data_IF_502866535690
#
_entry.id   IF_502866535690
#
_cell.length_a   1.000
_cell.length_b   1.000
_cell.length_c   1.000
_cell.angle_alpha   90.00
_cell.angle_beta   90.00
_cell.angle_gamma   90.00
#
_symmetry.space_group_name_H-M   'P 1'
#
loop_
_entity.id
_entity.type
_entity.pdbx_description
1 polymer ?
#
# COMPACT_ATOMS: atom_id res chain seq x y z
N UNK A 1 11.47 -5.42 -17.52
CA UNK A 1 11.72 -4.19 -16.30
C UNK A 1 12.55 -5.52 -15.28
N UNK A 2 14.12 -4.54 -14.79
CA UNK A 2 15.12 -5.03 -14.12
C UNK A 2 14.91 -5.45 -12.71
N UNK A 3 15.11 -7.07 -12.27
CA UNK A 3 15.30 -7.20 -11.59
C UNK A 3 15.75 -6.14 -9.99
N UNK A 4 15.95 -5.68 -10.51
CA UNK A 4 16.89 -4.03 -9.03
C UNK A 4 15.47 -3.34 -9.03
N UNK A 5 14.77 -3.36 -9.46
CA UNK A 5 13.05 -2.70 -9.25
C UNK A 5 12.51 -3.26 -7.64
N UNK A 6 12.73 -4.83 -8.21
CA UNK A 6 12.17 -5.59 -6.51
C UNK A 6 12.57 -5.40 -5.55
N UNK A 7 14.22 -5.18 -5.54
CA UNK A 7 14.81 -4.86 -3.63
C UNK A 7 15.17 -3.31 -3.84
N UNK A 8 14.25 -2.77 -4.18
CA UNK A 8 14.31 -1.43 -3.66
C UNK A 8 13.24 -1.07 -2.93
N UNK A 9 13.62 -0.66 -1.49
CA UNK A 9 12.84 -0.49 -0.45
C UNK A 9 13.11 1.24 0.22
N UNK A 10 12.16 1.97 0.27
CA UNK A 10 12.02 2.99 0.87
C UNK A 10 11.99 4.09 0.00
N UNK A 11 12.92 5.66 -0.14
CA UNK A 11 12.70 6.36 -0.81
C UNK A 11 14.05 6.74 -1.77
N UNK A 12 13.22 6.43 -3.02
CA UNK A 12 14.07 7.07 -4.01
C UNK A 12 13.42 8.72 -4.50
N UNK A 13 14.01 9.58 -4.63
CA UNK A 13 13.49 10.80 -5.30
C UNK A 13 12.45 10.84 -6.06
N UNK A 14 12.39 10.13 -6.66
CA UNK A 14 10.89 10.17 -7.90
C UNK A 14 9.71 8.95 -7.24
N UNK A 15 10.30 7.94 -6.74
CA UNK A 15 9.33 7.26 -6.05
C UNK A 15 9.94 6.14 -4.61
N UNK A 16 8.40 5.93 -4.35
CA UNK A 16 8.83 4.99 -2.80
C UNK A 16 8.08 3.89 -2.63
N UNK A 17 9.12 2.69 -2.45
CA UNK A 17 8.53 0.97 -3.03
C UNK A 17 8.70 0.82 -1.30
N UNK A 18 7.31 0.37 -0.97
CA UNK A 18 7.19 0.20 0.59
C UNK A 18 6.32 -1.23 1.01
N UNK A 19 6.58 -2.02 1.44
CA UNK A 19 6.02 -3.76 1.85
C UNK A 19 4.84 -3.56 3.02
N UNK A 20 3.93 -4.04 2.91
CA UNK A 20 2.73 -3.55 4.15
C UNK A 20 2.17 -4.81 4.00
N UNK A 21 2.45 -5.60 5.67
CA UNK A 21 1.59 -6.46 5.79
C UNK A 21 0.10 -6.13 6.28
N UNK A 22 -0.57 -6.97 5.72
CA UNK A 22 -2.27 -7.09 5.71
C UNK A 22 -2.68 -8.05 6.64
N UNK A 23 -3.35 -7.73 7.63
CA UNK A 23 -3.44 -7.83 9.22
C UNK A 23 -5.01 -8.65 9.10
N UNK A 24 -5.16 -7.81 8.34
CA UNK A 24 -7.43 -8.04 7.91
C UNK A 24 -7.74 -8.23 6.24
N UNK A 25 -8.24 -9.39 6.16
CA UNK A 25 -8.10 -9.21 4.45
C UNK A 25 -9.29 -8.83 4.48
N UNK A 26 -10.39 -8.25 5.56
CA UNK A 26 -11.46 -7.55 4.95
C UNK A 26 -11.39 -5.96 4.54
N UNK A 27 -12.16 -4.92 3.97
CA UNK A 27 -13.23 -5.71 3.32
C UNK A 27 -13.07 -6.90 2.27
N UNK A 28 -14.05 -7.62 2.13
CA UNK A 28 -14.31 -8.33 0.56
C UNK A 28 -15.03 -6.93 -0.45
N UNK A 29 -14.69 -7.24 -1.27
CA UNK A 29 -14.63 -6.54 -2.35
C UNK A 29 -15.09 -7.36 -3.77
N UNK A 30 -15.44 -6.77 -4.73
CA UNK A 30 -15.43 -7.28 -6.45
C UNK A 30 -14.80 -6.25 -7.00
N UNK A 31 -13.90 -7.07 -8.11
CA UNK A 31 -14.35 -6.56 -9.68
C UNK A 31 -15.16 -6.64 -10.58
N UNK A 32 -15.69 -5.67 -11.29
CA UNK A 32 -16.43 -5.67 -12.88
C UNK A 32 -15.77 -4.85 -13.48
N UNK A 33 -15.68 -5.43 -14.63
CA UNK A 33 -14.90 -4.54 -15.59
C UNK A 33 -13.52 -3.67 -15.15
N UNK A 34 -12.77 -4.38 -14.63
CA UNK A 34 -11.85 -4.00 -14.05
C UNK A 34 -12.07 -2.67 -12.77
N UNK A 35 -13.17 -2.60 -12.76
CA UNK A 35 -13.73 -1.01 -11.55
C UNK A 35 -13.81 -1.93 -10.08
N UNK A 36 -12.93 -1.59 -9.16
CA UNK A 36 -13.71 -1.90 -7.64
C UNK A 36 -15.12 -1.67 -7.23
N UNK A 37 -15.92 -2.61 -6.71
CA UNK A 37 -17.40 -2.24 -6.30
C UNK A 37 -17.28 -2.72 -5.16
N UNK A 38 -18.45 -2.80 -4.33
CA UNK A 38 -19.31 -3.42 -2.99
C UNK A 38 -19.69 -4.66 -3.92
N UNK A 39 -18.86 -5.41 -2.29
CA UNK A 39 -19.34 -7.14 -2.34
C UNK A 39 -21.15 -7.25 -3.23
N UNK A 40 -21.95 -6.68 -2.22
CA UNK A 40 -23.18 -6.71 -2.41
C UNK A 40 -23.65 -6.19 -3.82
N UNK A 41 -23.05 -5.58 -4.86
CA UNK A 41 -23.11 -5.31 -5.85
C UNK A 41 -23.54 -6.43 -7.14
N UNK A 42 -24.77 -5.77 -7.88
CA UNK A 42 -25.85 -7.24 -8.06
C UNK A 42 -24.86 -7.85 -9.46
N UNK A 43 -24.13 -6.87 -9.97
CA UNK A 43 -23.36 -7.76 -11.21
C UNK A 43 -22.58 -9.05 -10.38
N UNK A 44 -22.26 -9.64 -11.33
CA UNK A 44 -21.03 -10.77 -11.00
C UNK A 44 -20.08 -10.30 -11.47
N UNK A 45 -19.02 -10.34 -10.49
CA UNK A 45 -17.61 -10.15 -10.92
C UNK A 45 -16.58 -10.95 -9.80
N UNK A 46 -14.87 -10.98 -10.19
CA UNK A 46 -14.34 -11.27 -9.32
C UNK A 46 -14.12 -11.02 -7.68
N UNK A 47 -14.35 -11.75 -7.13
CA UNK A 47 -14.26 -11.59 -5.75
C UNK A 47 -12.72 -11.04 -5.46
N UNK A 48 -12.39 -9.94 -4.32
CA UNK A 48 -11.18 -9.11 -3.76
C UNK A 48 -11.18 -9.44 -2.59
N UNK A 49 -10.18 -9.71 -1.63
CA UNK A 49 -9.77 -9.66 -0.58
C UNK A 49 -9.15 -8.30 -0.65
N UNK A 50 -9.85 -7.49 -0.45
CA UNK A 50 -8.60 -5.79 -0.32
C UNK A 50 -8.45 -5.62 0.67
N UNK A 51 -8.79 -5.89 1.85
CA UNK A 51 -7.95 -5.91 3.27
C UNK A 51 -7.44 -4.00 3.80
N UNK A 52 -6.80 -4.50 4.96
CA UNK A 52 -7.04 -3.30 5.83
C UNK A 52 -6.34 -2.11 4.94
N UNK A 53 -4.74 -2.36 4.47
CA UNK A 53 -3.98 -1.90 4.29
C UNK A 53 -4.22 -1.42 2.84
N UNK A 54 -5.33 -1.72 1.63
CA UNK A 54 -5.37 -0.85 0.63
C UNK A 54 -6.62 -0.53 0.85
N UNK A 55 -7.65 -1.09 1.15
CA UNK A 55 -8.79 0.01 1.70
C UNK A 55 -8.22 1.24 2.77
N UNK A 56 -7.47 1.41 3.53
CA UNK A 56 -6.80 2.44 3.85
C UNK A 56 -6.20 3.28 2.92
N UNK A 57 -5.68 2.75 1.89
CA UNK A 57 -4.81 3.98 1.02
C UNK A 57 -6.14 4.63 0.12
N UNK A 58 -6.85 3.65 -0.15
CA UNK A 58 -7.88 4.69 -0.92
C UNK A 58 -8.35 5.55 -0.22
N UNK A 59 -9.02 5.40 0.84
CA UNK A 59 -10.07 6.15 2.09
C UNK A 59 -8.56 7.40 2.15
N UNK A 60 -7.63 7.22 2.72
CA UNK A 60 -6.34 8.34 2.69
C UNK A 60 -5.68 9.55 1.57
N UNK A 61 -5.82 8.74 0.40
CA UNK A 61 -5.32 9.16 -0.94
C UNK A 61 -5.98 10.61 -1.69
N UNK A 62 -7.26 10.46 -1.06
CA UNK A 62 -8.26 11.84 -1.57
C UNK A 62 -8.69 11.28 -2.81
N UNK A 63 -9.57 12.58 -3.44
CA UNK A 63 -10.27 12.76 -4.31
C UNK A 63 -9.35 11.74 -5.39
N UNK A 64 -9.52 11.05 -5.87
CA UNK A 64 -9.02 10.11 -7.28
C UNK A 64 -9.62 9.90 -8.39
N UNK A 65 -8.91 10.67 -9.48
CA UNK A 65 -9.42 10.47 -10.86
C UNK A 65 -9.89 9.13 -11.23
N UNK A 66 -9.00 8.35 -10.92
CA UNK A 66 -9.28 6.29 -11.59
C UNK A 66 -8.91 5.84 -10.21
N UNK A 67 -9.69 4.72 -9.82
CA UNK A 67 -9.19 3.14 -9.39
C UNK A 67 -9.68 2.37 -10.26
N UNK A 68 -8.68 1.09 -10.92
CA UNK A 68 -8.81 0.28 -11.66
C UNK A 68 -7.58 -0.95 -11.22
N UNK A 69 -7.78 -1.73 -11.39
CA UNK A 69 -7.60 -3.64 -11.51
C UNK A 69 -6.60 -3.58 -12.62
N UNK A 70 -5.31 -3.57 -12.41
CA UNK A 70 -4.90 -3.69 -13.49
C UNK A 70 -4.48 -5.20 -13.91
N UNK A 71 -4.41 -5.77 -13.01
CA UNK A 71 -4.32 -7.45 -12.92
C UNK A 71 -5.67 -7.53 -11.96
N UNK A 72 -6.85 -8.25 -12.06
CA UNK A 72 -7.80 -8.50 -11.42
C UNK A 72 -7.54 -10.00 -10.92
N UNK A 73 -8.00 -10.16 -9.93
CA UNK A 73 -8.26 -11.45 -8.88
C UNK A 73 -8.65 -12.44 -9.65
N UNK A 74 -7.67 -13.84 -9.91
CA UNK A 74 -8.40 -15.07 -10.57
C UNK A 74 -9.33 -15.89 -9.66
N UNK A 75 -8.55 -17.46 -9.79
CA UNK A 75 -8.79 -18.03 -8.48
C UNK A 75 -8.42 -17.69 -7.01
N UNK A 76 -7.27 -17.11 -6.10
CA UNK A 76 -7.12 -16.67 -5.64
C UNK A 76 -7.34 -15.15 -4.88
N UNK A 77 -8.63 -15.03 -4.55
CA UNK A 77 -8.75 -13.49 -3.87
C UNK A 77 -7.79 -12.52 -3.57
N UNK A 78 -6.56 -13.23 -2.94
CA UNK A 78 -5.85 -12.53 -2.60
C UNK A 78 -4.38 -12.27 -3.36
N UNK A 79 -4.59 -12.64 -4.62
CA UNK A 79 -3.82 -12.20 -5.99
C UNK A 79 -4.42 -11.26 -7.09
N UNK A 80 -3.85 -9.84 -6.91
CA UNK A 80 -4.49 -9.03 -7.56
C UNK A 80 -3.47 -7.52 -7.92
N UNK A 81 -3.98 -6.79 -8.68
CA UNK A 81 -2.68 -5.28 -8.92
C UNK A 81 -4.10 -4.38 -9.06
N UNK A 82 -3.71 -3.45 -8.23
CA UNK A 82 -4.43 -1.90 -8.62
C UNK A 82 -3.58 -0.98 -8.54
N UNK A 83 -4.16 0.31 -9.47
CA UNK A 83 -3.26 1.49 -9.47
C UNK A 83 -4.51 2.47 -9.59
N UNK A 84 -3.99 3.31 -8.83
CA UNK A 84 -4.92 4.42 -7.93
C UNK A 84 -4.58 5.62 -8.80
N UNK A 85 -4.77 6.79 -9.23
CA UNK A 85 -4.13 8.19 -9.38
C UNK A 85 -5.30 9.27 -9.20
N UNK A 86 -4.58 9.97 -8.43
CA UNK A 86 -4.89 10.97 -8.16
C UNK A 86 -3.71 12.42 -8.44
N UNK A 87 -4.38 13.86 -8.42
CA UNK A 87 -4.14 14.96 -8.98
C UNK A 87 -2.24 14.87 -8.93
N UNK A 88 -2.25 14.54 -7.57
CA UNK A 88 -0.24 14.54 -6.89
C UNK A 88 0.35 13.34 -6.61
N UNK A 89 -0.58 11.84 -7.03
CA UNK A 89 -0.05 10.56 -6.60
C UNK A 89 -0.67 9.70 -7.67
N UNK A 90 0.22 8.76 -7.98
CA UNK A 90 0.33 7.45 -8.52
C UNK A 90 0.91 6.73 -7.38
N UNK A 91 -0.78 5.85 -7.10
CA UNK A 91 -0.27 4.43 -6.12
C UNK A 91 -0.42 3.14 -6.74
N UNK A 92 0.58 2.08 -7.14
CA UNK A 92 0.21 1.05 -7.52
C UNK A 92 0.57 -0.19 -6.16
N UNK A 93 -0.78 -0.77 -6.08
CA UNK A 93 -0.67 -1.75 -5.36
C UNK A 93 -0.86 -3.10 -5.83
N UNK A 94 0.34 -4.19 -5.38
CA UNK A 94 0.43 -4.92 -5.57
C UNK A 94 0.22 -6.28 -4.83
N UNK A 95 -0.93 -6.77 -4.45
CA UNK A 95 -1.21 -8.01 -3.88
C UNK A 95 -0.77 -9.63 -3.88
N UNK A 96 -0.15 -9.90 -2.94
CA UNK A 96 -0.18 -11.69 -2.73
C UNK A 96 0.62 -12.21 -1.69
N UNK A 97 -0.35 -13.73 -1.87
CA UNK A 97 0.13 -14.31 -0.89
C UNK A 97 1.37 -14.87 -0.55
N UNK A 98 1.81 -14.46 0.56
CA UNK A 98 3.65 -14.85 1.30
C UNK A 98 3.31 -16.08 1.89
N UNK A 99 2.81 -16.79 2.57
CA UNK A 99 2.82 -17.70 3.94
C UNK A 99 0.96 -18.27 3.67
N UNK A 100 1.00 -19.67 4.43
CA UNK A 100 -0.22 -20.14 4.73
C UNK A 100 -0.74 -20.56 3.48
N UNK A 101 -0.11 -20.88 2.85
CA UNK A 101 -0.95 -21.34 1.19
C UNK A 101 -2.14 -20.65 0.92
N UNK A 102 -2.38 -19.22 0.94
CA UNK A 102 -3.42 -18.38 0.37
C UNK A 102 -5.00 -19.12 1.35
N UNK A 103 -4.65 -19.82 2.37
CA UNK A 103 -5.94 -20.34 3.17
C UNK A 103 -6.17 -19.42 4.67
N UNK A 104 -5.87 -18.51 4.50
CA UNK A 104 -6.18 -17.59 5.53
C UNK A 104 -6.14 -16.17 4.89
N UNK A 105 -7.09 -15.48 5.44
CA UNK A 105 -7.64 -13.83 4.90
C UNK A 105 -6.74 -13.07 5.83
N UNK A 106 -5.16 -13.33 6.11
CA UNK A 106 -3.97 -12.63 6.92
C UNK A 106 -2.81 -13.26 5.99
N UNK A 107 -2.62 -14.10 5.14
CA UNK A 107 -1.47 -14.75 5.14
C UNK A 107 -1.16 -13.28 3.52
N UNK A 108 -1.34 -12.60 3.23
CA UNK A 108 -1.11 -11.72 2.38
C UNK A 108 -0.42 -10.70 2.55
N UNK A 109 0.66 -9.54 1.63
CA UNK A 109 0.63 -8.50 2.05
C UNK A 109 0.67 -7.71 0.98
N UNK A 110 0.95 -6.34 0.86
CA UNK A 110 1.08 -5.27 -0.05
C UNK A 110 2.36 -4.68 -0.46
N UNK A 111 2.96 -4.83 -1.66
CA UNK A 111 3.75 -4.09 -2.47
C UNK A 111 3.67 -2.81 -2.76
N UNK A 112 3.69 -1.77 -2.07
CA UNK A 112 2.70 -0.24 -2.68
C UNK A 112 4.04 0.55 -3.66
N UNK A 113 3.88 0.78 -4.61
CA UNK A 113 5.02 1.83 -5.17
C UNK A 113 3.67 3.17 -5.32
N UNK A 114 4.39 4.58 -4.97
CA UNK A 114 4.02 5.70 -4.66
C UNK A 114 5.06 6.29 -5.79
N UNK A 115 4.20 7.02 -6.83
CA UNK A 115 4.96 8.20 -7.85
C UNK A 115 4.41 9.44 -7.17
N UNK A 116 5.36 10.48 -7.47
CA UNK A 116 4.62 12.10 -7.13
C UNK A 116 5.92 12.68 -6.55
N UNK A 117 5.41 13.85 -5.49
CA UNK A 117 6.59 14.29 -4.83
C UNK A 117 6.83 13.84 -3.62
N UNK A 118 8.29 14.06 -2.96
CA UNK A 118 8.91 13.36 -1.53
C UNK A 118 7.78 13.71 -0.90
N UNK A 119 7.31 14.64 -0.48
CA UNK A 119 6.61 15.34 0.30
C UNK A 119 4.94 15.02 0.31
N UNK A 120 4.25 15.11 -0.87
CA UNK A 120 2.82 14.43 -1.66
C UNK A 120 3.48 13.04 -0.38
N UNK A 121 4.09 11.96 -1.19
CA UNK A 121 4.55 10.54 -0.85
C UNK A 121 4.67 10.25 0.63
N UNK A 122 5.19 10.86 1.81
CA UNK A 122 5.37 11.14 3.09
C UNK A 122 4.35 11.56 3.72
N UNK A 123 3.60 12.44 3.52
CA UNK A 123 2.24 13.01 3.79
C UNK A 123 1.23 11.50 4.03
N UNK A 124 1.75 11.02 2.91
CA UNK A 124 0.53 9.93 2.55
C UNK A 124 0.74 8.70 3.79
N UNK A 125 2.09 8.49 3.88
CA UNK A 125 3.06 7.37 5.03
C UNK A 125 2.65 7.68 5.87
N UNK A 126 2.44 8.97 6.54
CA UNK A 126 2.54 9.30 7.99
C UNK A 126 0.95 9.13 8.33
N UNK A 127 -0.35 9.53 7.10
CA UNK A 127 -1.35 9.17 7.28
C UNK A 127 -1.90 7.33 7.37
N UNK A 128 -1.01 6.80 6.49
CA UNK A 128 -1.60 5.45 6.44
C UNK A 128 -0.83 4.25 8.06
N UNK A 129 0.27 4.99 8.43
CA UNK A 129 0.48 4.76 10.13
C UNK A 129 -0.76 5.04 10.65
N UNK A 130 -0.82 5.94 10.88
CA UNK A 130 -1.77 6.79 11.76
C UNK A 130 -3.06 6.32 12.19
N UNK A 131 -3.71 6.24 10.23
CA UNK A 131 -4.63 5.43 9.98
C UNK A 131 -5.13 4.20 10.36
N UNK A 132 -4.09 3.55 10.55
CA UNK A 132 -3.70 1.54 11.00
C UNK A 132 -3.88 1.63 12.30
N UNK A 133 -2.86 2.59 12.84
CA UNK A 133 -2.64 2.56 14.66
C UNK A 133 -1.90 1.08 14.85
N UNK A 134 -1.12 0.94 14.00
CA UNK A 134 0.07 -0.07 14.42
C UNK A 134 1.05 -0.01 12.53
N UNK A 135 2.35 -0.27 12.60
CA UNK A 135 3.14 -0.53 11.79
C UNK A 135 3.62 -1.59 10.81
N UNK A 136 2.98 -0.93 9.95
CA UNK A 136 2.63 -1.72 8.49
C UNK A 136 3.56 -2.92 8.06
N UNK A 137 5.30 -2.41 8.51
CA UNK A 137 6.59 -2.89 8.08
C UNK A 137 6.39 -4.14 8.46
N UNK A 138 5.64 -4.52 10.05
CA UNK A 138 5.65 -5.93 10.65
C UNK A 138 5.16 -7.32 10.63
N UNK A 139 6.09 -8.02 9.74
CA UNK A 139 5.42 -9.38 9.22
C UNK A 139 4.85 -9.70 10.41
N UNK A 140 3.77 -11.00 10.12
CA UNK A 140 3.29 -11.88 10.71
C UNK A 140 4.71 -12.70 11.24
N UNK A 141 5.01 -13.30 10.33
CA UNK A 141 6.14 -13.94 10.44
C UNK A 141 7.43 -13.62 9.41
N UNK A 142 8.52 -13.20 10.08
CA UNK A 142 9.79 -12.70 9.26
C UNK A 142 10.35 -13.50 8.58
N UNK A 143 10.80 -14.32 8.53
CA UNK A 143 10.86 -15.93 7.57
C UNK A 143 10.90 -15.81 6.15
N UNK A 144 9.48 -15.54 6.40
CA UNK A 144 8.62 -15.29 4.67
C UNK A 144 8.99 -14.42 4.22
N UNK A 145 8.79 -13.43 5.13
CA UNK A 145 8.31 -11.88 4.68
C UNK A 145 10.10 -11.73 3.93
N UNK A 146 11.05 -11.88 4.63
CA UNK A 146 12.20 -11.36 4.08
C UNK A 146 12.96 -12.49 2.63
N UNK A 147 12.31 -13.82 3.22
CA UNK A 147 12.35 -14.26 1.66
C UNK A 147 11.55 -13.52 0.19
N UNK A 148 10.37 -12.88 0.82
CA UNK A 148 9.66 -12.58 -0.68
C UNK A 148 10.29 -11.40 -0.80
N UNK A 149 10.31 -10.62 0.23
CA UNK A 149 10.97 -8.68 -0.18
C UNK A 149 12.18 -8.87 -0.39
N UNK A 150 12.87 -10.19 0.00
CA UNK A 150 14.78 -10.09 -0.41
C UNK A 150 15.37 -9.14 0.42
N UNK A 151 14.68 -8.57 1.75
CA UNK A 151 15.17 -7.56 2.77
C UNK A 151 14.55 -7.88 3.93
N UNK A 152 15.55 -7.57 4.80
CA UNK A 152 15.46 -7.78 6.18
C UNK A 152 14.30 -6.86 6.84
N UNK A 153 13.42 -7.22 8.27
CA UNK A 153 12.35 -6.53 8.71
C UNK A 153 13.03 -5.26 8.87
N UNK A 154 14.28 -5.43 10.28
CA UNK A 154 15.11 -3.76 10.29
C UNK A 154 15.02 -3.14 8.88
N UNK A 155 15.53 -3.22 8.03
CA UNK A 155 15.76 -2.43 6.58
C UNK A 155 14.18 -1.78 6.57
N UNK A 156 13.38 -2.92 6.12
CA UNK A 156 11.79 -1.87 6.15
C UNK A 156 11.78 -1.11 7.17
N UNK A 157 11.83 -0.88 8.40
CA UNK A 157 11.38 -0.42 9.07
C UNK A 157 12.47 0.77 9.49
N UNK A 158 14.15 0.73 8.92
CA UNK A 158 14.47 2.51 8.70
C UNK A 158 14.15 2.70 7.73
N UNK A 159 13.89 2.25 6.62
CA UNK A 159 13.29 3.73 5.28
C UNK A 159 11.54 3.53 6.11
N UNK A 160 10.80 2.88 6.36
CA UNK A 160 9.40 3.68 6.57
C UNK A 160 10.04 4.88 7.64
N UNK A 161 10.51 4.83 8.69
CA UNK A 161 11.42 5.81 9.86
C UNK A 161 11.43 6.71 9.69
N UNK A 162 12.73 6.37 7.88
CA UNK A 162 13.00 8.05 7.12
C UNK A 162 11.92 8.75 6.54
N UNK A 163 10.94 8.17 6.01
CA UNK A 163 10.12 8.97 5.55
C UNK A 163 8.59 9.30 6.17
N UNK A 164 8.91 9.04 7.32
CA UNK A 164 7.69 9.24 8.59
C UNK A 164 8.47 10.95 9.14
N UNK A 165 9.99 10.59 9.26
CA UNK A 165 10.34 11.84 10.05
C UNK A 165 10.70 12.93 9.05
N UNK A 166 10.74 12.32 7.82
CA UNK A 166 10.30 13.62 6.63
C UNK A 166 9.35 13.94 6.42
N UNK A 167 8.34 13.36 6.59
CA UNK A 167 6.55 13.77 7.00
C UNK A 167 6.74 15.03 8.06
N UNK A 168 6.95 14.37 9.13
CA UNK A 168 6.94 15.68 10.59
C UNK A 168 7.63 16.67 10.27
N UNK A 169 8.90 16.74 9.79
CA UNK A 169 9.48 18.14 9.94
C UNK A 169 8.73 18.75 8.50
N UNK A 170 8.53 18.33 7.79
CA UNK A 170 7.63 19.29 6.66
C UNK A 170 6.30 19.42 6.71
N UNK A 171 5.69 18.92 7.61
CA UNK A 171 4.27 19.62 8.38
C UNK A 171 4.71 20.25 9.22
N UNK A 172 6.07 20.28 10.23
CA UNK A 172 6.62 21.54 11.07
C UNK A 172 6.48 22.42 10.58
N UNK A 173 7.75 22.47 9.64
CA UNK A 173 8.19 23.69 8.59
C UNK A 173 6.62 24.48 8.09
N UNK A 174 5.24 24.01 7.28
CA UNK A 174 4.65 24.46 7.26
C UNK A 174 4.14 24.88 8.00
N UNK A 175 3.85 24.49 9.38
CA UNK A 175 3.12 25.36 10.72
C UNK A 175 3.54 26.67 11.06
N UNK A 176 5.26 26.45 11.10
CA UNK A 176 5.97 27.47 11.65
C UNK A 176 5.81 28.54 10.34
N UNK A 177 5.49 28.68 9.01
CA UNK A 177 5.31 29.23 7.92
C UNK A 177 3.91 29.68 7.82
N UNK A 178 2.61 29.20 8.44
CA UNK A 178 1.59 29.48 8.37
C UNK A 178 1.38 31.03 9.82
N UNK A 179 2.36 30.53 10.94
CA UNK A 179 2.05 31.07 12.10
C UNK A 179 2.77 32.40 12.09
N UNK A 180 4.08 31.89 11.06
CA UNK A 180 4.77 34.00 11.12
C UNK A 180 4.11 34.24 10.03
N UNK A 181 3.02 34.42 9.37
CA UNK A 181 1.95 35.13 8.45
C UNK A 181 0.41 35.85 9.17
#
# INVERSE_FOLDING_TARGET
MSDIESTLVGSHPETSILWMQVKNGKPQMKCIDGLLRPNEYPEKGHKVLLGDVASTLIKISGPHDSIHFSNPPSFDEQRWSMVLVSSELSINIDSFPYWGFGLFSSCYLNKVELKGSLISRAKLIFDIVATLGRNPWEPKFSFFWEKVTKNSTGKHRDEWLKLLTFAKRGMEEEIEEINSR
#
